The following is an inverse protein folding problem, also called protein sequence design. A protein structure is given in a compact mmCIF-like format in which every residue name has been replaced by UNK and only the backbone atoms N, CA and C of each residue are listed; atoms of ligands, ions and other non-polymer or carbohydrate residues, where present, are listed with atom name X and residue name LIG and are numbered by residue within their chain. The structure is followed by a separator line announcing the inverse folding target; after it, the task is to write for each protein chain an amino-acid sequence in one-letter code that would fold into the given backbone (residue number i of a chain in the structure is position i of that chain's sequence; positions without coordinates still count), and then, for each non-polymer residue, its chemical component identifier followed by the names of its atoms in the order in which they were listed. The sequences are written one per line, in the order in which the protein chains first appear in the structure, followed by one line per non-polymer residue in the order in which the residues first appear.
data_IF_667149223527
#
_entry.id   IF_667149223527
#
_cell.length_a   1.000
_cell.length_b   1.000
_cell.length_c   1.000
_cell.angle_alpha   90.00
_cell.angle_beta   90.00
_cell.angle_gamma   90.00
#
_symmetry.space_group_name_H-M   'P 1'
#
loop_
_entity.id
_entity.type
_entity.pdbx_description
1 polymer ?
#
# COMPACT_ATOMS: atom_id res chain seq x y z
N UNK A 1 -2.66 6.55 -28.56
CA UNK A 1 -4.30 6.59 -27.71
C UNK A 1 -3.66 7.70 -27.03
N UNK A 2 -4.27 8.44 -26.23
CA UNK A 2 -4.58 9.62 -25.45
C UNK A 2 -4.78 9.12 -23.96
N UNK A 3 -3.76 8.43 -23.53
CA UNK A 3 -4.11 7.07 -21.97
C UNK A 3 -4.65 8.29 -21.14
N UNK A 4 -4.58 9.65 -21.04
CA UNK A 4 -5.44 10.03 -19.79
C UNK A 4 -6.92 9.88 -20.04
N UNK A 5 -7.20 10.27 -21.48
CA UNK A 5 -8.57 10.32 -21.64
C UNK A 5 -9.24 9.09 -21.15
N UNK A 6 -9.00 7.93 -21.90
CA UNK A 6 -8.45 6.16 -21.25
C UNK A 6 -8.90 6.25 -19.36
N UNK A 7 -8.39 7.15 -18.84
CA UNK A 7 -7.90 6.73 -17.25
C UNK A 7 -9.12 7.59 -16.65
N UNK A 8 -9.98 8.75 -17.33
CA UNK A 8 -11.02 9.66 -17.00
C UNK A 8 -12.41 8.72 -17.00
N UNK A 9 -12.52 7.79 -18.15
CA UNK A 9 -13.61 7.35 -18.22
C UNK A 9 -13.95 6.20 -17.15
N UNK A 10 -12.87 5.85 -15.73
CA UNK A 10 -13.34 5.31 -14.97
C UNK A 10 -14.53 6.26 -13.76
N UNK A 11 -14.34 7.28 -14.03
CA UNK A 11 -14.80 8.32 -13.19
C UNK A 11 -16.73 7.89 -13.22
N UNK A 12 -16.68 6.85 -14.60
CA UNK A 12 -17.91 6.79 -14.67
C UNK A 12 -18.24 5.66 -13.65
N UNK A 13 -20.03 5.28 -13.27
CA UNK A 13 -20.34 4.13 -12.79
C UNK A 13 -20.77 2.98 -13.49
N UNK A 14 -21.15 3.11 -14.54
CA UNK A 14 -21.03 1.69 -15.64
C UNK A 14 -20.07 0.87 -15.55
N UNK A 15 -18.89 1.49 -15.12
CA UNK A 15 -17.39 0.90 -15.48
C UNK A 15 -17.37 -0.16 -14.49
N UNK A 16 -18.06 -0.17 -12.95
CA UNK A 16 -17.82 -0.89 -11.87
C UNK A 16 -18.13 -2.39 -12.07
N UNK A 17 -18.92 -2.56 -13.11
CA UNK A 17 -19.65 -4.16 -13.47
C UNK A 17 -19.08 -4.56 -14.57
N UNK A 18 -17.74 -3.93 -15.37
CA UNK A 18 -17.21 -4.17 -16.12
C UNK A 18 -16.30 -5.27 -16.04
N UNK A 19 -15.96 -6.19 -16.85
CA UNK A 19 -14.66 -7.22 -16.97
C UNK A 19 -13.59 -7.13 -15.97
N UNK A 20 -13.50 -5.87 -16.69
CA UNK A 20 -11.92 -4.94 -16.48
C UNK A 20 -11.87 -4.96 -14.33
N UNK A 21 -13.21 -4.98 -13.81
CA UNK A 21 -13.38 -4.85 -12.30
C UNK A 21 -12.49 -5.78 -11.66
N UNK A 22 -11.00 -5.71 -11.16
CA UNK A 22 -10.33 -6.76 -10.27
C UNK A 22 -10.53 -6.76 -8.83
N UNK A 23 -11.09 -5.63 -7.96
CA UNK A 23 -11.51 -5.93 -6.93
C UNK A 23 -12.62 -4.52 -6.52
N UNK A 24 -13.65 -5.02 -6.20
CA UNK A 24 -14.51 -4.22 -5.42
C UNK A 24 -15.13 -3.93 -4.09
N UNK A 25 -14.67 -2.67 -3.52
CA UNK A 25 -14.36 -3.08 -1.83
C UNK A 25 -16.09 -2.05 -1.93
N UNK A 26 -17.34 -2.41 -1.70
CA UNK A 26 -18.50 -1.86 -1.70
C UNK A 26 -18.55 -0.34 -2.27
N UNK A 27 -18.47 -0.53 -4.02
CA UNK A 27 -18.01 0.62 -4.56
C UNK A 27 -17.36 2.58 -3.88
N UNK A 28 -16.40 2.35 -2.88
CA UNK A 28 -15.75 3.16 -2.14
C UNK A 28 -14.48 3.36 -2.75
N UNK A 29 -13.84 1.72 -3.03
CA UNK A 29 -12.59 1.50 -3.55
C UNK A 29 -13.17 0.62 -4.78
N UNK A 30 -12.76 0.62 -5.79
CA UNK A 30 -12.72 -0.03 -6.62
C UNK A 30 -11.51 -0.37 -7.68
N UNK A 31 -10.75 -1.38 -7.84
CA UNK A 31 -9.55 -1.35 -8.57
C UNK A 31 -9.41 -2.10 -10.04
N UNK A 32 -9.43 -1.62 -11.12
CA UNK A 32 -9.77 -2.28 -12.17
C UNK A 32 -8.34 -2.35 -12.93
N UNK A 33 -7.86 -3.72 -13.63
CA UNK A 33 -6.71 -4.21 -14.21
C UNK A 33 -7.20 -3.74 -15.58
N UNK A 34 -6.20 -2.54 -16.31
CA UNK A 34 -6.45 -2.48 -17.68
C UNK A 34 -4.92 -2.48 -18.22
N UNK A 35 -4.89 -3.51 -19.65
CA UNK A 35 -3.97 -3.03 -20.31
C UNK A 35 -3.62 -2.35 -21.62
N UNK A 36 -2.27 -1.34 -21.95
CA UNK A 36 -2.65 -0.28 -22.51
C UNK A 36 -1.38 -0.68 -23.52
N UNK A 37 -1.31 -0.63 -24.67
CA UNK A 37 0.23 -0.46 -25.42
C UNK A 37 1.44 -1.48 -24.54
N UNK A 38 0.28 -2.76 -24.54
CA UNK A 38 1.46 -3.66 -23.70
C UNK A 38 1.59 -3.50 -22.70
N UNK A 39 1.26 -2.84 -21.69
CA UNK A 39 1.82 -1.98 -20.84
C UNK A 39 0.50 -2.88 -19.36
N UNK A 40 0.08 -3.49 -18.46
CA UNK A 40 -0.39 -3.40 -17.27
C UNK A 40 -0.81 -1.91 -16.12
N UNK A 41 -1.52 -1.50 -16.24
CA UNK A 41 -1.99 -0.71 -15.23
C UNK A 41 -3.15 -1.02 -14.67
N UNK A 42 -3.00 -0.77 -12.98
CA UNK A 42 -4.42 -0.59 -11.83
C UNK A 42 -4.88 0.66 -11.66
N UNK A 43 -5.87 0.76 -12.10
CA UNK A 43 -6.51 2.11 -11.83
C UNK A 43 -7.33 1.65 -10.64
N UNK A 44 -6.84 2.80 -9.84
CA UNK A 44 -7.83 2.74 -8.27
C UNK A 44 -8.72 3.89 -8.02
N UNK A 45 -10.21 3.60 -8.54
CA UNK A 45 -11.04 4.85 -8.00
C UNK A 45 -11.05 4.79 -6.43
N UNK A 46 -11.65 5.81 -5.91
CA UNK A 46 -12.18 6.06 -4.60
C UNK A 46 -12.77 7.28 -4.84
N UNK A 47 -13.68 6.79 -3.91
CA UNK A 47 -15.52 7.52 -3.21
C UNK A 47 -15.10 7.70 -1.69
N UNK A 48 -14.50 8.79 -1.55
CA UNK A 48 -14.91 9.14 -0.07
C UNK A 48 -16.60 8.97 0.69
N UNK A 49 -16.34 8.44 1.75
CA UNK A 49 -18.01 8.55 2.20
C UNK A 49 -17.72 9.29 3.88
N UNK A 50 -19.36 9.58 4.44
CA UNK A 50 -19.35 9.22 5.91
C UNK A 50 -18.45 10.65 6.61
N UNK A 51 -18.11 10.75 7.76
CA UNK A 51 -17.09 10.86 8.14
C UNK A 51 -15.70 11.46 7.27
N UNK A 52 -15.04 10.67 6.67
CA UNK A 52 -14.03 11.34 5.95
C UNK A 52 -14.26 12.00 4.57
N UNK A 53 -15.40 11.53 4.09
CA UNK A 53 -15.98 12.90 3.22
C UNK A 53 -15.69 13.81 3.06
N UNK A 54 -16.72 14.50 4.62
CA UNK A 54 -16.64 15.52 5.87
C UNK A 54 -14.80 16.25 5.63
N UNK A 55 -14.57 15.47 6.49
CA UNK A 55 -12.69 15.44 6.44
C UNK A 55 -11.94 15.97 5.57
N UNK A 56 -12.44 15.41 4.34
CA UNK A 56 -11.06 15.82 2.69
C UNK A 56 -11.95 17.09 2.49
N UNK A 57 -13.42 17.73 2.80
CA UNK A 57 -13.69 18.77 1.91
C UNK A 57 -13.92 20.00 2.79
N UNK A 58 -13.01 19.60 4.30
CA UNK A 58 -13.01 20.75 5.23
C UNK A 58 -11.11 21.13 5.04
N UNK A 59 -10.36 19.96 3.99
CA UNK A 59 -9.22 20.13 4.11
C UNK A 59 -8.50 19.57 5.21
N UNK A 60 -8.95 18.98 6.42
CA UNK A 60 -8.77 17.94 7.78
C UNK A 60 -7.90 16.67 7.32
N UNK A 61 -8.29 16.26 5.75
CA UNK A 61 -7.95 15.15 5.19
C UNK A 61 -7.76 15.39 4.22
N UNK A 62 -5.97 14.51 4.16
CA UNK A 62 -6.08 13.97 2.19
C UNK A 62 -6.69 13.70 1.50
N UNK A 63 -7.66 13.30 0.42
CA UNK A 63 -7.94 12.43 -0.77
C UNK A 63 -6.29 11.20 -0.49
N UNK A 64 -7.27 10.00 -1.25
CA UNK A 64 -6.05 8.85 -1.17
C UNK A 64 -5.44 8.93 -1.98
N UNK A 65 -6.10 9.67 -3.46
CA UNK A 65 -4.66 9.79 -4.32
C UNK A 65 -3.72 10.69 -4.07
N UNK A 66 -3.96 12.14 -3.51
CA UNK A 66 -3.11 12.99 -3.08
C UNK A 66 -2.10 12.27 -2.06
N UNK A 67 -2.74 11.56 -0.92
CA UNK A 67 -1.97 10.99 0.10
C UNK A 67 -1.24 9.97 -0.37
N UNK A 68 -1.44 9.46 -1.28
CA UNK A 68 -0.10 7.92 -1.85
C UNK A 68 0.61 9.33 -2.46
N UNK A 69 0.41 10.09 -3.49
CA UNK A 69 1.56 10.97 -4.31
C UNK A 69 2.50 11.73 -2.58
N UNK A 70 2.02 12.01 -1.82
CA UNK A 70 2.62 12.73 -0.56
C UNK A 70 3.07 11.30 0.53
N UNK A 71 2.77 10.45 0.47
CA UNK A 71 4.13 9.15 1.05
C UNK A 71 4.86 9.07 -0.18
N UNK A 72 4.33 8.47 -1.51
CA UNK A 72 5.30 8.59 -2.49
C UNK A 72 6.75 9.36 -2.59
N UNK A 73 6.34 10.58 -2.38
CA UNK A 73 7.36 12.35 -2.19
C UNK A 73 8.37 11.63 -0.96
N UNK A 74 7.88 11.14 0.32
CA UNK A 74 8.53 11.25 1.36
C UNK A 74 9.80 9.33 1.11
N UNK A 75 9.15 8.68 0.63
CA UNK A 75 9.19 7.28 0.27
C UNK A 75 10.88 7.92 -0.78
N UNK A 76 10.78 8.63 -1.77
CA UNK A 76 11.72 8.72 -2.85
C UNK A 76 12.67 9.51 -1.73
N UNK A 77 12.35 10.49 -0.48
CA UNK A 77 13.13 11.05 -0.12
C UNK A 77 14.83 10.45 1.20
N UNK A 78 13.68 9.37 1.11
CA UNK A 78 14.31 7.99 2.05
C UNK A 78 14.89 6.95 1.17
N UNK A 79 14.71 6.76 0.22
CA UNK A 79 15.41 5.67 -1.18
C UNK A 79 14.70 4.58 -0.67
N UNK A 80 13.55 4.68 -0.65
CA UNK A 80 12.83 3.19 0.04
C UNK A 80 11.83 3.08 -1.57
N UNK A 81 12.37 1.81 -2.49
CA UNK A 81 11.66 1.99 -3.83
C UNK A 81 10.11 1.73 -3.46
N UNK A 82 9.22 1.66 -4.56
CA UNK A 82 7.85 1.99 -4.27
C UNK A 82 7.20 1.93 -5.70
N UNK A 83 6.01 1.54 -6.24
CA UNK A 83 5.43 1.79 -7.38
C UNK A 83 4.95 3.26 -7.56
N UNK A 84 5.23 3.88 -8.25
CA UNK A 84 4.97 5.31 -8.83
C UNK A 84 3.77 5.53 -9.64
N UNK A 85 3.00 6.45 -8.97
CA UNK A 85 1.62 7.05 -9.93
C UNK A 85 1.70 7.35 -11.00
N UNK A 86 1.56 7.13 -11.99
CA UNK A 86 1.68 7.61 -13.67
C UNK A 86 0.34 8.19 -14.14
N UNK A 87 -0.39 8.38 -13.54
CA UNK A 87 -1.88 10.01 -13.29
C UNK A 87 -2.52 9.43 -11.76
N UNK A 88 -2.59 11.17 -11.59
CA UNK A 88 -3.84 11.04 -10.62
C UNK A 88 -4.97 12.05 -11.47
N UNK A 89 -6.56 11.62 -10.68
CA UNK A 89 -7.18 12.92 -10.88
C UNK A 89 -8.04 12.86 -9.78
N UNK A 90 -8.70 14.19 -9.33
CA UNK A 90 -9.65 14.46 -8.41
C UNK A 90 -10.98 14.88 -9.69
N UNK A 91 -12.32 14.48 -9.17
CA UNK A 91 -13.33 15.01 -9.77
C UNK A 91 -14.13 15.21 -8.86
N UNK A 92 -14.88 16.48 -8.76
CA UNK A 92 -15.67 17.10 -7.83
C UNK A 92 -17.06 17.42 -8.21
N UNK A 93 -18.24 16.20 -7.56
CA UNK A 93 -19.39 16.42 -7.76
C UNK A 93 -19.93 17.73 -7.31
N UNK A 94 -19.73 17.71 -5.81
CA UNK A 94 -20.25 18.88 -4.82
C UNK A 94 -19.06 19.17 -4.29
N UNK A 95 -19.82 19.99 -3.42
CA UNK A 95 -18.92 20.76 -2.02
C UNK A 95 -18.62 19.46 -1.44
N UNK A 96 -19.40 18.44 -0.92
CA UNK A 96 -18.77 17.33 -0.47
C UNK A 96 -18.09 16.16 -1.17
N UNK A 97 -19.12 16.13 -1.73
CA UNK A 97 -19.07 14.79 -3.02
C UNK A 97 -18.03 14.91 -3.65
N UNK A 98 -17.18 13.65 -3.94
CA UNK A 98 -15.48 13.59 -5.01
C UNK A 98 -15.34 12.37 -5.20
N UNK A 99 -14.75 12.17 -6.33
CA UNK A 99 -13.83 10.91 -6.59
C UNK A 99 -12.56 11.18 -6.90
N UNK A 100 -11.56 10.33 -6.49
CA UNK A 100 -10.33 10.64 -7.48
C UNK A 100 -10.31 8.57 -7.91
N UNK A 101 -9.10 9.39 -8.88
CA UNK A 101 -8.44 8.05 -9.85
C UNK A 101 -7.15 8.11 -9.12
N UNK A 102 -6.48 7.01 -8.82
CA UNK A 102 -5.04 6.83 -8.79
C UNK A 102 -4.19 5.76 -9.79
N UNK A 103 -3.50 5.95 -10.52
CA UNK A 103 -3.07 4.86 -11.74
C UNK A 103 -1.48 4.60 -11.45
N UNK A 104 -1.31 3.02 -11.28
CA UNK A 104 -0.41 2.68 -11.28
C UNK A 104 -0.06 1.83 -12.31
N UNK A 105 1.39 1.89 -13.11
CA UNK A 105 1.75 0.22 -13.87
C UNK A 105 1.70 -0.98 -12.47
N UNK A 106 2.01 -2.21 -13.62
CA UNK A 106 2.39 -3.11 -12.93
C UNK A 106 3.85 -3.34 -12.64
N UNK A 107 4.09 -3.35 -11.16
CA UNK A 107 5.38 -3.25 -10.20
C UNK A 107 5.93 -4.11 -10.05
N UNK A 108 5.73 -6.07 -10.55
CA UNK A 108 6.13 -7.18 -10.36
C UNK A 108 5.23 -8.15 -9.46
N UNK A 109 5.61 -8.95 -8.63
CA UNK A 109 5.11 -10.06 -8.20
C UNK A 109 4.98 -9.88 -6.71
N UNK A 110 3.95 -10.28 -5.90
CA UNK A 110 3.98 -10.07 -4.60
C UNK A 110 4.84 -11.24 -3.87
N UNK A 111 5.34 -10.47 -2.87
CA UNK A 111 6.52 -11.31 -2.05
C UNK A 111 5.53 -12.71 -1.33
N UNK A 112 4.70 -12.54 -1.01
CA UNK A 112 3.78 -13.70 -0.13
C UNK A 112 3.54 -14.57 -1.11
N UNK A 113 3.32 -14.50 -2.58
CA UNK A 113 3.88 -15.81 -3.15
C UNK A 113 5.39 -17.13 -2.89
N UNK A 114 6.37 -16.45 -2.13
CA UNK A 114 7.53 -16.78 -2.04
C UNK A 114 7.89 -17.24 -0.43
N UNK A 115 6.46 -16.99 0.29
CA UNK A 115 6.41 -17.50 1.47
C UNK A 115 6.54 -19.10 1.88
N UNK A 116 6.08 -20.07 1.51
CA UNK A 116 6.17 -21.23 1.10
C UNK A 116 7.61 -21.70 0.72
N UNK A 117 8.10 -21.42 -0.08
CA UNK A 117 9.82 -21.37 -0.09
C UNK A 117 10.96 -20.28 0.04
N UNK A 118 10.37 -19.75 1.61
CA UNK A 118 11.25 -18.71 2.40
C UNK A 118 12.56 -18.57 1.91
N UNK A 119 13.24 -19.73 2.93
CA UNK A 119 14.74 -19.97 2.48
C UNK A 119 15.47 -19.99 1.14
N UNK A 120 15.19 -20.50 0.36
CA UNK A 120 15.43 -19.98 -1.27
C UNK A 120 15.53 -18.45 -1.29
N UNK A 121 14.62 -17.42 -0.66
CA UNK A 121 14.60 -16.04 -0.74
C UNK A 121 14.74 -15.58 0.99
N UNK A 122 15.26 -15.94 1.63
CA UNK A 122 15.45 -15.49 2.72
C UNK A 122 15.80 -13.85 3.04
N UNK A 123 16.86 -14.05 2.36
CA UNK A 123 17.70 -12.38 2.06
C UNK A 123 16.33 -11.07 1.28
N UNK A 124 14.99 -11.72 1.07
CA UNK A 124 13.94 -10.47 0.57
C UNK A 124 13.32 -10.83 1.81
N UNK A 125 13.38 -11.90 2.80
CA UNK A 125 12.19 -11.27 3.74
C UNK A 125 12.77 -10.43 4.84
N UNK A 126 14.54 -10.89 5.01
CA UNK A 126 15.23 -10.08 5.70
C UNK A 126 15.23 -8.32 5.24
N UNK A 127 15.15 -8.51 3.87
CA UNK A 127 14.91 -6.83 3.69
C UNK A 127 13.50 -6.13 3.80
N UNK A 128 12.70 -7.59 3.67
CA UNK A 128 11.61 -6.84 4.05
C UNK A 128 11.18 -5.84 5.53
N UNK A 129 12.01 -6.74 6.73
CA UNK A 129 11.83 -6.14 7.91
C UNK A 129 12.83 -5.10 7.53
N UNK A 130 14.21 -4.95 6.98
CA UNK A 130 14.64 -3.74 6.65
C UNK A 130 14.30 -2.17 6.56
N UNK A 131 13.16 -2.75 5.35
CA UNK A 131 12.53 -1.89 5.14
C UNK A 131 11.35 -1.24 6.00
N UNK A 132 10.64 -1.72 7.03
CA UNK A 132 9.72 -1.95 8.12
C UNK A 132 11.19 -0.87 8.65
N UNK A 133 11.80 -1.31 9.36
CA UNK A 133 12.83 -0.22 10.08
C UNK A 133 12.91 0.78 9.86
N UNK A 134 13.31 1.19 8.54
CA UNK A 134 13.66 2.42 8.07
C UNK A 134 12.51 3.06 8.04
N UNK A 135 11.24 2.35 7.57
CA UNK A 135 10.40 3.56 7.57
C UNK A 135 10.27 3.65 8.94
N UNK A 136 9.77 3.05 9.95
CA UNK A 136 10.06 3.47 11.41
C UNK A 136 10.99 4.65 11.86
N UNK A 137 11.59 4.15 11.35
CA UNK A 137 13.48 5.27 12.17
C UNK A 137 12.52 6.69 11.27
N UNK A 138 12.23 6.70 9.93
CA UNK A 138 11.74 7.96 9.40
C UNK A 138 10.04 8.32 9.80
N UNK A 139 9.38 7.95 10.83
CA UNK A 139 8.27 8.27 11.13
C UNK A 139 6.99 7.84 10.47
N UNK A 140 7.27 7.24 9.70
CA UNK A 140 6.36 6.81 8.30
C UNK A 140 5.89 4.90 8.65
N UNK A 141 4.52 4.85 9.09
CA UNK A 141 4.11 3.88 9.31
C UNK A 141 2.77 3.19 8.86
N UNK A 142 2.73 1.62 8.35
CA UNK A 142 1.44 1.03 7.99
C UNK A 142 0.82 0.42 9.14
N UNK A 143 -0.41 0.41 9.08
CA UNK A 143 -1.47 -0.77 9.71
C UNK A 143 -1.74 -1.83 8.82
N UNK A 144 -1.46 -1.87 7.72
CA UNK A 144 -1.43 -2.89 6.95
C UNK A 144 -0.48 -3.25 5.81
N UNK A 145 0.84 -3.51 6.63
CA UNK A 145 2.09 -3.86 6.37
C UNK A 145 1.82 -5.80 6.06
N UNK A 146 2.16 -6.27 4.89
CA UNK A 146 2.19 -7.11 4.86
C UNK A 146 2.92 -7.80 3.68
N UNK A 147 2.99 -9.20 3.55
CA UNK A 147 3.66 -9.42 2.02
C UNK A 147 3.06 -9.29 0.99
N UNK A 148 1.78 -9.25 0.65
CA UNK A 148 0.90 -8.92 -0.23
C UNK A 148 0.83 -7.43 -0.71
N UNK A 149 1.49 -6.47 0.33
CA UNK A 149 1.42 -5.07 -0.06
C UNK A 149 3.07 -4.71 -0.68
N UNK A 150 4.04 -5.65 -0.74
CA UNK A 150 5.45 -5.84 -1.40
C UNK A 150 5.53 -6.34 -2.70
N UNK A 151 5.80 -6.05 -3.56
CA UNK A 151 6.16 -6.72 -4.94
C UNK A 151 7.57 -6.95 -4.73
N UNK A 152 8.12 -8.21 -6.15
CA UNK A 152 9.77 -7.52 -6.60
C UNK A 152 9.33 -7.77 -7.89
N UNK A 153 10.32 -6.50 -7.71
CA UNK A 153 10.21 -6.19 -9.22
C UNK A 153 11.21 -6.81 -10.57
N UNK A 154 11.54 -6.44 -11.30
CA UNK A 154 12.19 -7.29 -12.59
C UNK A 154 13.39 -7.29 -12.32
N UNK A 155 13.93 -6.42 -11.22
CA UNK A 155 15.49 -6.59 -10.94
C UNK A 155 15.45 -7.25 -9.72
N UNK A 156 14.67 -8.29 -9.31
CA UNK A 156 14.58 -8.67 -7.79
C UNK A 156 14.66 -7.88 -6.45
N UNK A 157 14.18 -6.72 -6.77
CA UNK A 157 14.43 -5.38 -5.52
C UNK A 157 12.82 -5.67 -4.99
N UNK A 158 12.58 -5.52 -3.73
CA UNK A 158 11.34 -5.10 -2.86
C UNK A 158 10.66 -3.46 -3.27
N UNK A 159 9.51 -3.27 -3.81
CA UNK A 159 8.86 -2.41 -4.22
C UNK A 159 7.63 -2.47 -3.35
N UNK A 160 7.44 -1.05 -2.70
CA UNK A 160 6.20 -0.80 -2.17
C UNK A 160 5.26 -0.33 -2.94
N UNK A 161 3.97 -1.01 -2.41
CA UNK A 161 2.72 -0.87 -2.92
C UNK A 161 1.79 -0.47 -1.67
N UNK A 162 0.23 0.33 -2.16
CA UNK A 162 -0.61 0.67 -1.36
C UNK A 162 -0.40 1.40 -0.52
N UNK A 163 0.37 2.46 -1.03
CA UNK A 163 0.62 3.82 -0.14
C UNK A 163 -0.44 5.02 0.60
N UNK A 164 -1.76 4.48 0.26
CA UNK A 164 -3.04 4.97 0.73
C UNK A 164 -2.83 4.22 2.29
N UNK A 165 -2.40 3.34 2.66
CA UNK A 165 -2.25 2.77 3.93
C UNK A 165 -1.12 3.42 5.03
N UNK A 166 -0.18 4.26 4.32
CA UNK A 166 1.55 4.59 5.21
C UNK A 166 0.52 5.81 5.91
N UNK A 167 0.89 6.10 7.00
CA UNK A 167 0.93 7.20 8.06
C UNK A 167 1.88 7.64 8.16
N UNK A 168 2.28 9.22 8.35
CA UNK A 168 3.24 10.08 9.36
C UNK A 168 3.13 10.29 10.64
N UNK A 169 3.94 9.60 11.16
CA UNK A 169 3.73 10.27 12.86
C UNK A 169 5.25 11.00 13.33
N UNK A 170 5.11 11.58 14.08
CA UNK A 170 6.25 12.53 14.92
C UNK A 170 6.46 11.51 16.25
N UNK A 171 5.69 10.92 16.64
CA UNK A 171 5.88 10.76 18.43
C UNK A 171 4.36 9.62 18.39
N UNK A 172 5.33 8.14 18.56
CA UNK A 172 3.93 7.25 18.81
C UNK A 172 4.22 6.82 20.26
N UNK A 173 2.70 6.86 20.67
CA UNK A 173 2.49 6.56 21.79
C UNK A 173 2.70 5.14 22.21
N UNK A 174 3.12 4.15 23.54
CA UNK A 174 3.14 2.92 23.43
C UNK A 174 2.48 1.84 23.01
N UNK A 175 0.98 2.08 22.94
CA UNK A 175 0.15 1.59 23.22
C UNK A 175 -0.30 1.75 20.99
N UNK A 176 0.33 2.79 20.60
CA UNK A 176 0.39 2.56 19.07
C UNK A 176 1.21 1.63 18.56
N UNK A 177 2.64 1.19 19.38
CA UNK A 177 3.74 0.68 19.02
C UNK A 177 3.28 -0.87 19.35
N UNK A 178 2.23 -0.89 20.34
CA UNK A 178 2.03 -2.53 20.38
C UNK A 178 1.16 -2.79 19.67
N UNK A 179 0.17 -2.00 19.32
CA UNK A 179 -0.72 -2.42 18.16
C UNK A 179 0.10 -2.53 16.74
N UNK A 180 0.97 -1.86 16.13
CA UNK A 180 1.96 -2.00 15.03
C UNK A 180 2.46 -3.44 15.05
N UNK A 181 3.59 -3.68 16.00
CA UNK A 181 3.81 -5.28 16.35
C UNK A 181 2.59 -6.20 16.33
N UNK A 182 1.28 -5.82 16.73
CA UNK A 182 0.65 -6.79 17.02
C UNK A 182 -0.04 -7.13 15.35
N UNK A 183 0.14 -5.94 14.19
CA UNK A 183 -0.50 -6.03 12.91
C UNK A 183 0.46 -7.05 12.27
N UNK A 184 1.66 -6.66 12.63
CA UNK A 184 3.25 -7.31 12.08
C UNK A 184 3.11 -8.51 12.51
N UNK A 185 2.51 -9.43 13.74
CA UNK A 185 2.42 -10.50 13.99
C UNK A 185 1.67 -11.48 12.95
N UNK A 186 0.52 -10.66 12.86
CA UNK A 186 -0.53 -11.11 12.06
C UNK A 186 -0.69 -11.81 10.52
N UNK A 187 0.72 -10.79 9.91
CA UNK A 187 0.93 -11.63 8.55
C UNK A 187 1.35 -12.94 8.65
N UNK A 188 1.72 -13.67 9.62
CA UNK A 188 2.34 -14.65 9.28
C UNK A 188 1.55 -15.79 10.15
N UNK A 189 -0.06 -15.30 10.71
CA UNK A 189 -0.98 -16.26 11.83
C UNK A 189 -2.06 -16.57 10.95
N UNK A 190 -2.00 -15.74 9.64
CA UNK A 190 -2.98 -16.19 8.87
C UNK A 190 -2.87 -17.11 8.17
N UNK A 191 -1.96 -16.76 7.87
CA UNK A 191 -1.17 -17.76 5.77
C UNK A 191 -0.93 -19.16 6.63
N UNK A 192 -1.32 -20.41 5.47
CA UNK A 192 -0.95 -22.12 5.92
C UNK A 192 0.71 -22.17 5.30
N UNK A 193 1.35 -21.03 6.37
CA UNK A 193 2.70 -21.11 6.32
C UNK A 193 3.53 -22.16 7.41
N UNK A 194 4.92 -22.20 6.72
CA UNK A 194 5.32 -23.10 7.87
C UNK A 194 5.68 -23.11 9.01
N UNK A 195 5.86 -23.92 10.17
CA UNK A 195 5.98 -23.74 11.47
C UNK A 195 7.63 -22.53 11.43
N UNK A 196 8.42 -23.53 10.41
CA UNK A 196 10.08 -22.39 10.44
C UNK A 196 9.86 -20.76 9.71
N UNK A 197 8.79 -21.10 8.85
CA UNK A 197 8.50 -19.38 8.66
C UNK A 197 8.05 -18.33 9.83
N UNK A 198 7.00 -19.39 10.49
CA UNK A 198 6.60 -18.31 11.64
C UNK A 198 7.80 -17.93 12.40
N UNK A 199 8.93 -18.94 12.86
CA UNK A 199 9.33 -19.14 13.89
C UNK A 199 10.50 -18.07 13.70
N UNK A 200 11.27 -17.28 12.01
CA UNK A 200 11.77 -16.61 11.09
C UNK A 200 11.03 -15.09 11.49
N UNK A 201 9.82 -15.37 11.42
CA UNK A 201 8.93 -13.94 11.13
C UNK A 201 9.23 -13.55 12.90
N UNK A 202 9.08 -14.23 14.05
CA UNK A 202 9.28 -14.28 15.14
C UNK A 202 10.27 -13.45 15.48
N UNK A 203 11.68 -14.63 15.32
CA UNK A 203 12.88 -13.71 15.41
C UNK A 203 12.76 -11.98 14.62
N UNK A 204 12.46 -12.15 13.44
CA UNK A 204 12.88 -10.95 12.63
C UNK A 204 12.32 -9.92 13.84
N UNK A 205 10.86 -9.88 14.28
CA UNK A 205 9.68 -9.10 14.49
C UNK A 205 10.77 -8.66 15.92
N UNK A 206 11.16 -9.65 16.90
CA UNK A 206 11.96 -9.00 18.06
C UNK A 206 13.47 -8.14 17.42
N UNK A 207 14.25 -8.51 16.53
CA UNK A 207 15.08 -7.84 15.71
C UNK A 207 14.78 -6.07 15.38
N UNK A 208 12.97 -6.02 14.70
CA UNK A 208 12.52 -5.18 14.89
C UNK A 208 12.70 -4.15 15.46
N UNK A 209 11.91 -4.79 17.28
CA UNK A 209 11.59 -4.57 18.50
C UNK A 209 12.97 -3.64 19.15
N UNK A 210 13.84 -4.40 18.72
CA UNK A 210 15.25 -3.68 19.39
C UNK A 210 15.91 -2.58 18.67
N UNK A 211 15.81 -3.34 17.28
CA UNK A 211 16.68 -1.87 16.60
C UNK A 211 15.72 -0.25 16.61
N UNK A 212 14.01 -0.69 17.00
CA UNK A 212 13.67 0.60 17.32
C UNK A 212 13.83 1.20 18.40
N UNK A 213 14.22 0.29 19.48
CA UNK A 213 14.00 0.66 20.77
C UNK A 213 12.84 0.95 21.81
N UNK A 214 11.36 0.01 20.80
CA UNK A 214 10.56 0.12 21.47
C UNK A 214 10.17 -0.58 22.80
N UNK A 215 10.37 0.24 23.92
CA UNK A 215 9.64 -0.82 25.25
C UNK A 215 8.06 -1.31 24.84
N UNK A 216 7.79 -2.30 24.02
CA UNK A 216 5.79 -2.43 24.30
C UNK A 216 6.09 -3.40 25.70
#
# INVERSE_FOLDING_TARGET
MNKEKVFLEYFNKEKLNSEECFKNYKDRKVIFKKEIDRKIYFIKKYVPYGKREKAIAFGLQRDRAKHYEYISKKLDKIGIQHVHSVYSKIKRYSFFKRASILVTEYGGEELAKYSKNYMEHIELFKKFFDIYIKLAKNGIYCTDYNLGGILINNKGELTLIDLDAYKTKIILTKQYKRKLITLLRKMYTHSNETQEFEEFCKSEIERVIKELNWKI
#
